data_IF_073996612206
#
_entry.id   IF_073996612206
#
_cell.length_a   1.000
_cell.length_b   1.000
_cell.length_c   1.000
_cell.angle_alpha   90.00
_cell.angle_beta   90.00
_cell.angle_gamma   90.00
#
_symmetry.space_group_name_H-M   'P 1'
#
loop_
_entity.id
_entity.type
_entity.pdbx_description
1 polymer ?
#
# COMPACT_ATOMS: atom_id res chain seq x y z
N UNK A 1 46.46 -19.99 13.34
CA UNK A 1 45.26 -19.62 14.28
C UNK A 1 44.08 -19.53 13.26
N UNK A 2 42.94 -19.94 13.54
CA UNK A 2 41.77 -20.55 12.46
C UNK A 2 40.91 -18.81 12.95
N UNK A 3 40.73 -18.40 11.95
CA UNK A 3 39.58 -17.18 11.75
C UNK A 3 38.25 -17.73 11.96
N UNK A 4 37.47 -17.10 13.26
CA UNK A 4 36.38 -17.51 13.40
C UNK A 4 35.14 -17.22 12.59
N UNK A 5 34.92 -17.81 11.94
CA UNK A 5 33.68 -17.20 11.08
C UNK A 5 32.82 -16.49 12.30
N UNK A 6 32.62 -15.59 11.87
CA UNK A 6 31.39 -14.69 12.13
C UNK A 6 30.25 -15.18 11.47
N UNK A 7 29.48 -15.80 12.16
CA UNK A 7 28.24 -15.94 11.88
C UNK A 7 27.16 -15.12 12.05
N UNK A 8 27.12 -14.26 11.11
CA UNK A 8 26.11 -13.21 10.61
C UNK A 8 24.35 -14.18 11.22
N UNK A 9 23.87 -13.65 12.01
CA UNK A 9 22.37 -13.98 12.27
C UNK A 9 21.27 -13.85 10.93
N UNK A 10 20.80 -14.87 10.84
CA UNK A 10 20.32 -14.94 9.74
C UNK A 10 18.98 -13.89 10.19
N UNK A 11 18.67 -12.67 10.25
CA UNK A 11 17.77 -11.91 10.26
C UNK A 11 16.31 -12.49 9.65
N UNK A 12 15.54 -13.24 10.07
CA UNK A 12 14.03 -13.48 9.73
C UNK A 12 13.08 -12.57 9.62
N UNK A 13 13.22 -12.17 8.16
CA UNK A 13 12.27 -10.79 8.01
C UNK A 13 10.86 -11.18 8.11
N UNK A 14 9.99 -9.98 9.14
CA UNK A 14 8.74 -10.18 9.66
C UNK A 14 8.11 -9.93 8.88
N UNK A 15 7.27 -10.63 7.49
CA UNK A 15 6.27 -10.30 6.64
C UNK A 15 5.09 -9.73 7.07
N UNK A 16 4.68 -8.38 6.79
CA UNK A 16 3.64 -7.85 6.89
C UNK A 16 2.05 -8.43 6.84
N UNK A 17 1.61 -8.65 7.54
CA UNK A 17 -0.31 -9.57 7.14
C UNK A 17 -0.93 -8.95 6.97
N UNK A 18 -1.98 -8.90 6.69
CA UNK A 18 -3.19 -7.88 5.82
C UNK A 18 -3.54 -7.50 7.35
N UNK A 19 -4.17 -6.12 7.40
CA UNK A 19 -4.86 -5.85 8.75
C UNK A 19 -5.98 -4.90 8.96
N UNK A 20 -6.96 -5.13 9.26
CA UNK A 20 -7.84 -4.54 9.08
C UNK A 20 -8.45 -2.80 8.69
N UNK A 21 -8.95 -2.55 7.57
CA UNK A 21 -8.36 -1.11 7.14
C UNK A 21 -9.74 -0.72 8.01
N UNK A 22 -8.99 0.87 9.21
CA UNK A 22 -9.74 1.20 10.12
C UNK A 22 -9.19 3.05 9.25
N UNK A 23 -9.88 3.16 8.75
CA UNK A 23 -9.87 4.73 7.46
C UNK A 23 -10.01 6.29 8.62
N UNK A 24 -9.61 7.13 8.83
CA UNK A 24 -9.55 8.52 9.22
C UNK A 24 -10.60 9.25 8.59
N UNK A 25 -10.94 10.29 9.13
CA UNK A 25 -12.01 11.39 8.82
C UNK A 25 -12.18 11.41 7.61
N UNK A 26 -11.42 11.56 6.53
CA UNK A 26 -11.09 11.61 4.90
C UNK A 26 -11.12 10.67 4.30
N UNK A 27 -11.06 9.13 5.06
CA UNK A 27 -11.21 8.00 4.28
C UNK A 27 -9.80 7.31 3.96
N UNK A 28 -8.65 8.31 4.57
CA UNK A 28 -7.47 7.77 3.96
C UNK A 28 -6.93 6.51 5.15
N UNK A 29 -6.01 5.91 4.57
CA UNK A 29 -5.51 4.33 5.75
C UNK A 29 -4.15 4.43 5.23
N UNK A 30 -3.70 4.01 6.71
CA UNK A 30 -2.25 3.70 6.77
C UNK A 30 -2.03 2.28 7.28
N UNK A 31 -1.05 1.11 6.35
CA UNK A 31 -1.35 -0.19 7.27
C UNK A 31 -0.29 -0.19 8.12
N UNK A 32 -0.43 -0.29 9.18
CA UNK A 32 -0.22 -0.18 10.79
C UNK A 32 1.30 -0.49 11.00
N UNK A 33 1.89 -1.81 9.99
CA UNK A 33 2.96 -2.14 10.00
C UNK A 33 4.21 -1.91 8.85
N UNK A 34 3.45 -0.79 7.89
CA UNK A 34 4.41 -0.43 7.14
C UNK A 34 5.34 0.19 7.88
N UNK A 35 6.67 0.76 7.24
CA UNK A 35 7.37 1.59 7.58
C UNK A 35 7.05 2.95 7.48
N UNK A 36 7.30 3.94 7.58
CA UNK A 36 7.31 5.35 7.48
C UNK A 36 7.63 5.39 6.30
N UNK A 37 7.34 6.12 5.39
CA UNK A 37 8.02 6.96 3.98
C UNK A 37 7.77 8.28 3.47
N UNK A 38 8.89 8.64 3.39
CA UNK A 38 9.07 10.25 3.30
C UNK A 38 8.63 10.75 1.51
N UNK A 39 8.41 11.77 1.79
CA UNK A 39 8.38 12.45 -0.29
C UNK A 39 10.06 11.77 -0.49
N UNK A 40 10.15 11.20 -1.69
CA UNK A 40 11.52 11.01 -2.15
C UNK A 40 12.04 9.86 -1.83
N UNK A 41 11.49 8.74 -1.21
CA UNK A 41 11.75 7.28 -0.27
C UNK A 41 11.03 6.33 -1.79
N UNK A 42 11.28 6.38 -2.74
CA UNK A 42 10.32 5.80 -3.71
C UNK A 42 11.56 4.27 -4.02
N UNK A 43 12.82 4.54 -3.92
CA UNK A 43 13.59 3.06 -4.32
C UNK A 43 13.74 2.55 -2.63
N UNK A 44 13.56 2.99 -1.44
CA UNK A 44 13.41 2.31 -0.50
C UNK A 44 12.41 1.66 -0.20
N UNK A 45 11.39 2.23 -1.11
CA UNK A 45 9.66 1.55 -0.54
C UNK A 45 9.64 0.29 -1.59
N UNK A 46 10.23 0.43 -2.96
CA UNK A 46 10.26 -0.50 -3.80
C UNK A 46 11.25 -1.85 -2.99
N UNK A 47 12.35 -1.46 -2.57
CA UNK A 47 13.37 -2.24 -1.90
C UNK A 47 12.56 -2.86 -0.99
N UNK A 48 11.83 -2.14 0.31
CA UNK A 48 11.07 -2.86 1.33
C UNK A 48 9.81 -3.58 0.55
N UNK A 49 9.53 -3.10 -0.27
CA UNK A 49 8.40 -4.39 -1.38
C UNK A 49 8.90 -5.87 -1.65
N UNK A 50 10.09 -5.58 -2.38
CA UNK A 50 10.64 -6.72 -2.56
C UNK A 50 11.41 -7.98 -1.57
N UNK A 51 11.50 -7.10 -0.18
CA UNK A 51 12.00 -7.49 0.46
C UNK A 51 10.56 -8.51 1.07
N UNK A 52 9.47 -7.71 1.46
CA UNK A 52 8.05 -8.07 1.91
C UNK A 52 7.70 -9.14 0.86
N UNK A 53 8.83 -9.89 -0.60
CA UNK A 53 8.31 -10.27 -1.41
C UNK A 53 6.30 -10.23 -1.87
N UNK A 54 5.95 -8.86 -1.63
CA UNK A 54 4.75 -8.59 -2.43
C UNK A 54 4.70 -8.05 -3.70
N UNK A 55 3.84 -8.61 -4.43
CA UNK A 55 3.12 -7.81 -5.71
C UNK A 55 2.32 -6.71 -4.78
N UNK A 56 2.47 -5.05 -5.59
CA UNK A 56 1.66 -4.12 -5.49
C UNK A 56 0.94 -3.76 -6.72
N UNK A 57 -0.43 -3.21 -6.82
CA UNK A 57 -0.98 -2.44 -7.65
C UNK A 57 -1.59 -1.22 -7.15
N UNK A 58 -1.67 -0.20 -7.73
CA UNK A 58 -2.30 1.30 -7.61
C UNK A 58 -3.26 1.13 -8.41
N UNK A 59 -4.62 1.87 -7.56
CA UNK A 59 -5.63 2.03 -8.41
C UNK A 59 -6.08 3.42 -7.85
N UNK A 60 -6.55 4.06 -8.75
CA UNK A 60 -6.60 5.52 -8.93
C UNK A 60 -8.12 5.98 -8.56
N UNK A 61 -8.60 7.09 -7.57
CA UNK A 61 -10.08 7.43 -7.79
C UNK A 61 -10.62 8.02 -8.83
N UNK A 62 -9.58 8.46 -9.59
CA UNK A 62 -10.06 9.17 -11.28
C UNK A 62 -10.16 8.06 -12.12
N UNK A 63 -10.19 6.93 -11.81
CA UNK A 63 -10.62 6.07 -12.97
C UNK A 63 -11.37 5.16 -12.05
N UNK A 64 -11.67 5.26 -10.98
CA UNK A 64 -13.24 4.17 -10.33
C UNK A 64 -14.09 3.68 -11.43
N UNK A 65 -14.63 2.45 -11.41
CA UNK A 65 -15.01 1.83 -11.49
C UNK A 65 -17.11 2.73 -11.72
N UNK A 66 -17.15 3.38 -10.85
CA UNK A 66 -18.44 4.30 -10.49
C UNK A 66 -17.87 5.31 -10.85
N UNK A 67 -17.91 6.31 -12.00
CA UNK A 67 -18.03 7.42 -12.42
C UNK A 67 -17.99 8.72 -11.79
N UNK A 68 -19.48 8.52 -10.71
CA UNK A 68 -19.70 8.86 -9.94
C UNK A 68 -19.37 9.50 -8.60
N UNK A 69 -18.65 8.21 -8.08
CA UNK A 69 -17.26 8.69 -7.44
C UNK A 69 -16.48 9.86 -7.69
N UNK A 70 -15.85 9.48 -8.64
CA UNK A 70 -14.74 10.42 -9.45
C UNK A 70 -15.30 11.76 -9.48
N UNK A 71 -16.42 11.75 -9.79
CA UNK A 71 -17.05 13.34 -9.86
C UNK A 71 -17.38 13.98 -8.81
N UNK A 72 -17.55 13.86 -7.82
CA UNK A 72 -17.83 13.67 -6.19
C UNK A 72 -17.01 14.36 -5.62
N UNK A 73 -15.81 13.68 -6.07
CA UNK A 73 -14.73 14.55 -5.41
C UNK A 73 -13.89 15.38 -6.04
N UNK A 74 -13.27 15.49 -7.29
CA UNK A 74 -12.94 16.76 -8.30
C UNK A 74 -13.81 17.63 -8.17
N UNK A 75 -15.36 17.83 -8.73
CA UNK A 75 -16.21 18.73 -7.72
C UNK A 75 -16.66 18.67 -6.58
N UNK A 76 -16.71 18.26 -5.76
CA UNK A 76 -16.39 18.94 -4.16
C UNK A 76 -15.13 19.94 -3.76
N UNK A 77 -14.14 19.10 -4.41
CA UNK A 77 -12.57 20.47 -3.98
C UNK A 77 -12.60 19.89 -2.75
N UNK A 78 -12.54 19.07 -1.99
CA UNK A 78 -12.12 18.87 -0.47
C UNK A 78 -11.29 17.62 -0.42
N UNK A 79 -11.02 17.28 0.39
CA UNK A 79 -9.96 15.65 0.46
C UNK A 79 -10.61 14.64 0.88
N UNK A 80 -11.94 14.37 1.33
CA UNK A 80 -12.85 13.53 1.55
C UNK A 80 -13.15 12.45 0.36
N UNK A 81 -12.55 11.38 0.87
CA UNK A 81 -12.67 9.79 -0.14
C UNK A 81 -12.96 8.92 0.49
N UNK A 82 -13.67 9.48 2.22
CA UNK A 82 -14.40 8.17 3.12
C UNK A 82 -15.52 7.51 2.21
N UNK A 83 -16.17 7.62 1.02
CA UNK A 83 -17.40 7.12 0.62
C UNK A 83 -16.61 5.90 -0.75
N UNK A 84 -15.49 6.11 -1.23
CA UNK A 84 -14.79 5.72 -1.87
C UNK A 84 -14.63 4.20 -1.71
N UNK A 85 -14.78 3.37 -1.88
CA UNK A 85 -14.27 1.83 -2.18
C UNK A 85 -13.13 1.35 -3.10
N UNK A 86 -12.26 1.27 -2.94
CA UNK A 86 -11.30 1.38 -4.00
C UNK A 86 -11.60 -0.49 -4.77
N UNK A 87 -11.32 -0.64 -6.08
CA UNK A 87 -11.60 -1.29 -6.79
C UNK A 87 -10.64 -2.13 -6.36
N UNK A 88 -11.04 -3.43 -6.13
CA UNK A 88 -9.82 -4.59 -5.87
C UNK A 88 -9.23 -5.27 -7.15
N UNK A 89 -8.22 -5.13 -7.29
CA UNK A 89 -7.63 -6.23 -8.50
C UNK A 89 -7.69 -7.02 -8.77
N UNK A 90 -7.91 -7.95 -10.05
CA UNK A 90 -7.86 -9.20 -10.34
C UNK A 90 -7.13 -10.17 -9.53
N UNK A 91 -7.70 -11.47 -9.32
CA UNK A 91 -7.03 -12.32 -8.41
C UNK A 91 -7.02 -12.56 -6.81
N UNK A 92 -6.35 -13.39 -6.02
CA UNK A 92 -6.87 -13.63 -5.00
C UNK A 92 -5.83 -12.82 -3.60
N UNK A 93 -6.66 -12.70 -2.46
CA UNK A 93 -5.66 -12.80 -1.42
C UNK A 93 -4.77 -11.02 -1.06
N UNK A 94 -5.61 -10.05 -1.77
CA UNK A 94 -5.07 -8.83 -2.09
C UNK A 94 -5.49 -8.37 -0.34
N UNK A 95 -4.59 -7.31 0.39
CA UNK A 95 -4.61 -6.49 1.13
C UNK A 95 -4.28 -4.93 0.83
N UNK A 96 -4.82 -3.89 2.02
CA UNK A 96 -4.58 -2.74 1.52
C UNK A 96 -3.46 -2.21 2.64
N UNK A 97 -2.26 -1.25 1.53
CA UNK A 97 -1.28 -0.91 2.17
C UNK A 97 -1.50 0.80 2.68
N UNK A 98 -1.98 1.15 1.49
CA UNK A 98 -2.47 2.49 1.99
C UNK A 98 -3.75 2.83 0.92
N UNK A 99 -4.21 3.98 1.70
CA UNK A 99 -4.66 4.94 0.94
C UNK A 99 -4.99 6.33 1.72
N UNK A 100 -4.28 7.00 0.43
CA UNK A 100 -3.58 8.71 0.14
C UNK A 100 -4.13 9.49 -0.72
N UNK A 101 -4.35 11.02 -0.38
CA UNK A 101 -4.15 11.26 -1.39
C UNK A 101 -3.09 11.68 -1.97
N UNK A 102 -2.70 11.91 -3.61
CA UNK A 102 -1.57 12.62 -4.46
C UNK A 102 -2.29 13.85 -5.11
N UNK A 103 -1.24 14.56 -5.80
CA UNK A 103 -1.52 15.89 -6.72
C UNK A 103 -2.62 15.27 -8.27
N UNK A 104 -2.68 14.13 -8.27
CA UNK A 104 -3.90 13.93 -9.09
C UNK A 104 -4.91 13.05 -7.86
N UNK A 105 -5.02 13.47 -6.99
CA UNK A 105 -5.96 12.51 -6.19
C UNK A 105 -5.90 11.71 -5.51
N UNK A 106 -7.20 10.79 -4.95
CA UNK A 106 -6.79 9.71 -4.05
C UNK A 106 -5.98 8.83 -4.51
N UNK A 107 -5.66 7.58 -3.93
CA UNK A 107 -5.00 6.33 -4.73
C UNK A 107 -4.80 5.58 -2.95
N UNK A 108 -5.43 3.87 -3.82
CA UNK A 108 -5.22 2.83 -2.89
C UNK A 108 -4.03 1.78 -3.40
N UNK A 109 -3.23 1.38 -2.64
CA UNK A 109 -1.85 0.62 -2.93
C UNK A 109 -2.83 -0.62 -2.33
N UNK A 110 -2.69 -1.80 -3.45
CA UNK A 110 -2.99 -2.98 -3.01
C UNK A 110 -2.03 -4.06 -3.15
N UNK A 111 -1.79 -5.11 -2.69
CA UNK A 111 -0.30 -5.58 -1.87
C UNK A 111 -1.04 -7.30 -2.00
N UNK A 112 -0.74 -8.28 -2.50
CA UNK A 112 -0.52 -9.39 -2.13
C UNK A 112 0.71 -9.92 -2.09
N UNK A 113 0.95 -11.28 -1.53
CA UNK A 113 2.44 -12.31 -1.07
C UNK A 113 2.44 -12.72 -3.09
N UNK A 114 3.59 -12.90 -3.10
CA UNK A 114 4.27 -13.48 -4.49
C UNK A 114 3.84 -14.43 -4.24
N UNK A 115 3.29 -15.63 -5.08
CA UNK A 115 3.62 -17.07 -4.77
C UNK A 115 4.90 -17.43 -5.74
N UNK A 116 5.58 -17.58 -4.71
CA UNK A 116 6.98 -18.33 -5.52
C UNK A 116 6.64 -19.95 -5.83
N UNK A 117 6.60 -20.36 -6.84
CA UNK A 117 6.21 -21.78 -7.87
C UNK A 117 7.12 -22.60 -7.09
#
# INVERSE_FOLDING_TARGET
MCGKDEVMPEQKIAFIQPAPVIRDENGFFEHPDMPDFDEGDGEKCKGWVAEQALEVRKVELEYASDQAVADRYFEAGDADCSYWEPDRPDGEDWFCLSIHDTDDGPVCWWARRLVTP
#
